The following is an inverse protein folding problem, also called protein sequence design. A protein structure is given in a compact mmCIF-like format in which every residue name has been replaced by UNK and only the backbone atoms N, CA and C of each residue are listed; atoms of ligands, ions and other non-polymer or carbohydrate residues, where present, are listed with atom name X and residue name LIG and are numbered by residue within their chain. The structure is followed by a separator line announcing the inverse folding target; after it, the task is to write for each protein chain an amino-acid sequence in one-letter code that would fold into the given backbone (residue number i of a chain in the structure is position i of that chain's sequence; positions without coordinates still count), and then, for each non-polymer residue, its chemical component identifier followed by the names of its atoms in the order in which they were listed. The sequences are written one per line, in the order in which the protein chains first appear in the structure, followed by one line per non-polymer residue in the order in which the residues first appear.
data_IF_204541496544
#
_entry.id   IF_204541496544
#
_cell.length_a   1.000
_cell.length_b   1.000
_cell.length_c   1.000
_cell.angle_alpha   90.00
_cell.angle_beta   90.00
_cell.angle_gamma   90.00
#
_symmetry.space_group_name_H-M   'P 1'
#
loop_
_entity.id
_entity.type
_entity.pdbx_description
1 polymer ?
#
# COMPACT_ATOMS: atom_id res chain seq x y z
N UNK A 1 -22.96 -9.80 28.94
CA UNK A 1 -23.44 -10.65 27.85
C UNK A 1 -24.69 -11.11 28.08
N UNK A 2 -24.76 -12.05 29.58
CA UNK A 2 -26.08 -12.78 29.70
C UNK A 2 -26.71 -11.67 30.39
N UNK A 3 -26.45 -10.71 30.96
CA UNK A 3 -27.75 -9.70 31.22
C UNK A 3 -28.46 -8.93 29.62
N UNK A 4 -27.58 -9.01 29.02
CA UNK A 4 -28.01 -7.90 27.60
C UNK A 4 -28.99 -9.04 26.95
N UNK A 5 -28.60 -10.68 26.88
CA UNK A 5 -29.71 -11.75 26.60
C UNK A 5 -30.40 -11.69 27.06
N UNK A 6 -30.93 -11.25 28.51
CA UNK A 6 -31.46 -11.51 29.67
C UNK A 6 -32.78 -10.49 29.10
N UNK A 7 -32.13 -9.16 28.73
CA UNK A 7 -32.71 -7.62 28.67
C UNK A 7 -33.28 -7.91 27.19
N UNK A 8 -32.80 -8.93 25.87
CA UNK A 8 -33.81 -8.89 25.02
C UNK A 8 -34.50 -10.02 24.95
N UNK A 9 -34.63 -10.26 26.02
CA UNK A 9 -35.96 -11.62 26.12
C UNK A 9 -35.81 -12.78 26.21
N UNK A 10 -34.15 -13.32 26.12
CA UNK A 10 -33.81 -14.81 25.76
C UNK A 10 -33.29 -14.96 26.98
N UNK A 11 -34.24 -15.95 28.26
CA UNK A 11 -34.29 -16.21 29.62
C UNK A 11 -33.14 -16.78 29.99
N UNK A 12 -32.94 -17.58 31.12
CA UNK A 12 -32.40 -18.13 31.77
C UNK A 12 -32.12 -19.47 31.16
N UNK A 13 -30.98 -20.31 30.34
CA UNK A 13 -31.36 -21.31 30.21
C UNK A 13 -29.62 -22.19 29.55
N UNK A 14 -29.74 -23.40 29.30
CA UNK A 14 -28.58 -23.61 28.55
C UNK A 14 -28.35 -23.17 27.31
N UNK A 15 -29.58 -23.41 26.51
CA UNK A 15 -29.34 -22.86 24.86
C UNK A 15 -28.79 -21.52 24.62
N UNK A 16 -29.38 -20.18 25.47
CA UNK A 16 -28.96 -18.98 25.75
C UNK A 16 -27.09 -19.08 26.13
N UNK A 17 -27.02 -19.81 27.25
CA UNK A 17 -25.56 -19.80 27.69
C UNK A 17 -24.41 -20.20 26.33
N UNK A 18 -24.36 -21.24 25.47
CA UNK A 18 -23.86 -22.26 24.56
C UNK A 18 -24.13 -20.82 23.72
N UNK A 19 -25.32 -20.18 23.45
CA UNK A 19 -25.11 -19.70 22.37
C UNK A 19 -24.00 -18.09 22.88
N UNK A 20 -24.31 -17.31 23.86
CA UNK A 20 -23.00 -16.92 24.77
C UNK A 20 -21.55 -17.16 24.43
N UNK A 21 -21.36 -18.71 24.62
CA UNK A 21 -19.74 -19.15 24.44
C UNK A 21 -19.47 -18.75 23.31
N UNK A 22 -20.29 -19.66 22.43
CA UNK A 22 -20.04 -19.99 20.67
C UNK A 22 -19.37 -18.08 20.59
N UNK A 23 -20.35 -17.35 20.55
CA UNK A 23 -19.75 -15.57 20.85
C UNK A 23 -19.06 -15.21 20.91
N UNK A 24 -18.66 -15.70 22.52
CA UNK A 24 -17.51 -15.08 23.05
C UNK A 24 -16.26 -15.94 22.29
N UNK A 25 -16.37 -17.26 22.06
CA UNK A 25 -14.93 -17.98 21.33
C UNK A 25 -14.64 -16.99 20.38
N UNK A 26 -16.16 -17.13 19.12
CA UNK A 26 -15.89 -16.31 17.99
C UNK A 26 -15.58 -15.07 18.03
N UNK A 27 -16.09 -14.13 18.87
CA UNK A 27 -15.08 -12.90 19.48
C UNK A 27 -13.71 -12.84 19.92
N UNK A 28 -13.26 -13.55 20.63
CA UNK A 28 -12.18 -13.75 21.07
C UNK A 28 -11.14 -14.12 20.32
N UNK A 29 -11.49 -14.89 19.33
CA UNK A 29 -10.63 -15.85 18.42
C UNK A 29 -10.74 -14.95 17.23
N UNK A 30 -11.62 -13.99 16.70
CA UNK A 30 -11.19 -13.15 16.13
C UNK A 30 -10.66 -11.84 16.16
N UNK A 31 -10.40 -11.59 17.65
CA UNK A 31 -10.02 -10.07 17.87
C UNK A 31 -8.00 -10.37 18.09
N UNK A 32 -7.97 -11.97 18.67
CA UNK A 32 -6.68 -12.06 18.82
C UNK A 32 -6.41 -12.95 17.49
N UNK A 33 -6.47 -12.86 16.59
CA UNK A 33 -6.07 -13.31 15.30
C UNK A 33 -5.72 -12.15 14.67
N UNK A 34 -6.53 -10.95 14.73
CA UNK A 34 -6.25 -9.50 14.36
C UNK A 34 -5.01 -8.92 15.03
N UNK A 35 -4.93 -8.88 16.54
CA UNK A 35 -3.94 -8.09 16.89
C UNK A 35 -2.33 -9.08 16.25
N UNK A 36 -2.42 -11.10 16.11
CA UNK A 36 -1.35 -11.49 15.79
C UNK A 36 -1.09 -11.41 14.41
N UNK A 37 -1.93 -10.79 13.47
CA UNK A 37 -1.85 -10.36 12.23
C UNK A 37 -1.11 -8.80 12.29
N UNK A 38 -1.64 -7.87 13.02
CA UNK A 38 -0.94 -6.84 12.97
C UNK A 38 0.48 -6.86 13.47
N UNK A 39 0.69 -7.56 14.15
CA UNK A 39 2.22 -8.14 15.10
C UNK A 39 2.85 -8.59 14.55
N UNK A 40 2.56 -9.48 13.45
CA UNK A 40 3.57 -9.91 12.39
C UNK A 40 3.64 -8.95 11.02
N UNK A 41 2.23 -9.21 10.49
CA UNK A 41 1.99 -8.32 8.97
C UNK A 41 3.14 -6.90 9.23
N UNK A 42 3.72 -6.49 8.42
CA UNK A 42 4.57 -5.14 7.99
C UNK A 42 3.97 -4.83 6.81
N UNK A 43 2.68 -4.18 6.90
CA UNK A 43 2.13 -3.87 5.96
C UNK A 43 2.17 -2.52 5.72
N UNK A 44 3.16 -1.78 5.07
CA UNK A 44 2.89 -0.66 4.92
C UNK A 44 2.04 0.33 4.25
N UNK A 45 1.45 0.40 5.22
CA UNK A 45 -0.07 1.37 5.19
C UNK A 45 0.22 2.71 4.63
N UNK A 46 0.98 3.14 4.83
CA UNK A 46 1.83 4.57 4.45
C UNK A 46 1.76 4.86 3.17
N UNK A 47 2.67 3.88 2.76
CA UNK A 47 3.25 3.75 1.44
C UNK A 47 2.60 3.84 0.49
N UNK A 48 0.83 3.08 0.38
CA UNK A 48 0.25 2.68 -0.74
C UNK A 48 -1.14 2.91 -0.12
N UNK A 49 -1.36 3.64 0.59
CA UNK A 49 -2.54 4.01 1.71
C UNK A 49 -4.63 3.46 0.21
N UNK A 50 -4.49 4.28 -0.60
CA UNK A 50 -4.77 3.90 -1.99
C UNK A 50 -5.30 2.42 -2.16
N UNK A 51 -4.21 1.44 -2.17
CA UNK A 51 -4.14 0.38 -2.52
C UNK A 51 -4.93 -0.52 -1.09
N UNK A 52 -4.37 -0.24 -0.16
CA UNK A 52 -4.74 -1.24 1.64
C UNK A 52 -6.14 -1.01 1.70
N UNK A 53 -6.39 0.15 1.73
CA UNK A 53 -8.21 0.94 1.44
C UNK A 53 -9.10 -0.22 0.68
N UNK A 54 -8.46 -0.56 -0.80
CA UNK A 54 -9.35 -1.65 -1.58
C UNK A 54 -8.97 -2.50 -1.19
N UNK A 55 -8.16 -3.10 -0.79
CA UNK A 55 -7.91 -4.80 -0.48
C UNK A 55 -8.42 -4.90 1.41
N UNK A 56 -8.24 -4.09 1.81
CA UNK A 56 -9.52 -4.19 3.17
C UNK A 56 -11.12 -4.52 3.00
N UNK A 57 -11.61 -3.05 2.26
CA UNK A 57 -12.41 -3.40 1.57
C UNK A 57 -13.15 -5.03 0.69
N UNK A 58 -12.43 -5.11 -0.14
CA UNK A 58 -12.19 -6.64 -0.69
C UNK A 58 -12.55 -7.94 0.38
N UNK A 59 -11.23 -7.72 1.23
CA UNK A 59 -11.10 -8.67 2.76
C UNK A 59 -12.34 -8.52 3.65
N UNK A 60 -13.14 -6.97 3.37
CA UNK A 60 -14.26 -6.92 3.95
C UNK A 60 -15.35 -7.71 3.89
N UNK A 61 -15.72 -7.91 2.63
CA UNK A 61 -16.84 -8.61 1.84
C UNK A 61 -16.22 -9.63 1.70
N UNK A 62 -15.26 -10.30 1.53
CA UNK A 62 -14.85 -12.06 1.29
C UNK A 62 -14.95 -12.33 3.07
N UNK A 63 -15.21 -11.50 3.74
CA UNK A 63 -14.94 -12.35 5.24
C UNK A 63 -16.92 -12.22 5.35
N UNK A 64 -17.86 -11.23 5.08
CA UNK A 64 -18.87 -11.14 4.96
C UNK A 64 -19.70 -12.18 4.64
N UNK A 65 -18.65 -12.29 3.43
CA UNK A 65 -19.29 -13.26 2.53
C UNK A 65 -19.52 -15.26 3.24
N UNK A 66 -18.28 -15.31 3.76
CA UNK A 66 -17.86 -16.38 4.83
C UNK A 66 -18.93 -16.42 5.86
N UNK A 67 -19.38 -15.55 6.35
CA UNK A 67 -20.99 -15.62 7.56
C UNK A 67 -21.68 -15.77 7.10
N UNK A 68 -22.13 -15.00 5.62
CA UNK A 68 -23.68 -15.61 5.15
C UNK A 68 -23.90 -16.38 4.64
N UNK A 69 -22.39 -17.44 4.25
CA UNK A 69 -22.60 -18.60 3.86
C UNK A 69 -22.44 -19.87 5.03
N UNK A 70 -21.93 -19.49 6.01
CA UNK A 70 -22.02 -20.20 7.64
C UNK A 70 -23.53 -21.38 7.88
N UNK A 71 -24.66 -21.16 7.31
CA UNK A 71 -25.62 -22.13 6.99
C UNK A 71 -25.70 -23.73 6.05
N UNK A 72 -24.43 -22.90 5.27
CA UNK A 72 -24.36 -24.37 4.04
C UNK A 72 -23.52 -25.49 4.67
N UNK A 73 -22.82 -25.38 5.94
CA UNK A 73 -21.28 -25.79 6.53
C UNK A 73 -21.83 -25.71 7.96
N UNK A 74 -22.75 -26.17 8.71
CA UNK A 74 -23.15 -25.83 10.38
C UNK A 74 -21.77 -27.21 10.93
N UNK A 75 -21.65 -27.78 10.57
CA UNK A 75 -20.42 -28.33 10.77
C UNK A 75 -18.88 -27.86 11.38
N UNK A 76 -19.22 -26.91 10.59
CA UNK A 76 -17.59 -26.18 10.52
C UNK A 76 -18.27 -24.81 10.79
N UNK A 77 -19.36 -24.38 11.40
CA UNK A 77 -20.11 -22.98 11.58
C UNK A 77 -18.79 -22.20 12.30
N UNK A 78 -18.04 -22.90 13.60
CA UNK A 78 -17.20 -22.21 14.66
C UNK A 78 -15.80 -21.63 13.73
N UNK A 79 -15.57 -22.71 12.44
CA UNK A 79 -14.16 -22.57 12.14
C UNK A 79 -14.32 -21.24 11.21
N UNK A 80 -15.50 -21.65 10.58
CA UNK A 80 -15.55 -20.60 9.19
C UNK A 80 -16.20 -19.23 9.96
N UNK A 81 -16.54 -18.93 10.49
CA UNK A 81 -17.20 -18.03 11.93
C UNK A 81 -15.94 -17.47 12.40
N UNK A 82 -14.94 -18.01 13.01
CA UNK A 82 -13.95 -17.00 13.44
C UNK A 82 -13.07 -16.62 12.33
N UNK A 83 -12.61 -17.59 11.83
CA UNK A 83 -11.98 -17.24 10.10
C UNK A 83 -12.90 -15.70 9.93
N UNK A 84 -13.68 -16.10 9.36
CA UNK A 84 -14.43 -14.30 8.59
C UNK A 84 -14.49 -13.22 9.63
N UNK A 85 -14.44 -13.92 11.36
CA UNK A 85 -14.26 -12.29 11.90
C UNK A 85 -12.93 -12.20 12.34
N UNK A 86 -11.96 -13.29 12.37
CA UNK A 86 -10.58 -12.48 11.76
C UNK A 86 -9.93 -11.51 10.98
N UNK A 87 -10.53 -12.02 9.62
CA UNK A 87 -10.70 -11.40 8.26
C UNK A 87 -11.28 -9.70 8.82
N UNK A 88 -12.55 -9.89 8.97
CA UNK A 88 -13.10 -8.52 9.24
C UNK A 88 -12.54 -7.55 10.29
N UNK A 89 -11.53 -8.00 11.28
CA UNK A 89 -10.75 -7.80 12.15
C UNK A 89 -9.68 -6.89 11.38
N UNK A 90 -8.91 -7.68 10.91
CA UNK A 90 -7.35 -6.99 10.32
C UNK A 90 -8.11 -6.29 8.87
N UNK A 91 -9.28 -6.58 8.32
CA UNK A 91 -9.64 -5.45 7.31
C UNK A 91 -10.42 -4.30 8.15
N UNK A 92 -10.70 -3.80 9.15
CA UNK A 92 -11.03 -2.59 9.76
C UNK A 92 -9.65 -2.20 10.32
N UNK A 93 -9.36 -2.90 11.01
CA UNK A 93 -7.31 -2.58 11.00
C UNK A 93 -6.98 -1.82 9.96
N UNK A 94 -6.78 -2.57 9.15
CA UNK A 94 -6.12 -1.98 7.95
C UNK A 94 -6.74 -0.64 7.12
N UNK A 95 -8.29 -0.93 6.61
CA UNK A 95 -8.86 0.21 6.61
C UNK A 95 -8.80 1.62 7.76
N UNK A 96 -8.93 1.39 9.45
CA UNK A 96 -8.52 2.32 10.33
C UNK A 96 -7.06 3.57 9.75
N UNK A 97 -5.89 1.96 9.71
CA UNK A 97 -4.44 2.66 9.48
C UNK A 97 -4.37 3.53 8.04
N UNK A 98 -5.27 3.21 7.06
CA UNK A 98 -4.92 3.96 5.66
C UNK A 98 -5.96 5.61 5.96
N UNK A 99 -6.32 5.01 6.53
CA UNK A 99 -7.29 6.61 7.03
C UNK A 99 -7.09 7.79 8.01
N UNK A 100 -5.23 7.47 8.88
CA UNK A 100 -4.48 8.66 9.06
C UNK A 100 -3.94 9.08 7.63
N UNK A 101 -2.85 8.34 6.78
CA UNK A 101 -2.64 9.19 5.64
C UNK A 101 -3.52 9.74 4.74
N UNK A 102 -4.34 9.31 4.73
CA UNK A 102 -5.89 10.41 4.03
C UNK A 102 -6.13 11.65 4.80
N UNK A 103 -6.56 11.82 6.34
CA UNK A 103 -6.59 12.25 7.24
C UNK A 103 -6.08 13.44 7.27
N UNK A 104 -4.34 13.14 7.21
CA UNK A 104 -3.65 13.80 7.13
C UNK A 104 -3.31 14.74 5.63
N UNK A 105 -4.19 13.96 4.19
CA UNK A 105 -3.90 14.87 2.70
C UNK A 105 -4.83 15.59 3.29
N UNK A 106 -6.02 15.49 3.69
CA UNK A 106 -7.12 16.75 3.71
C UNK A 106 -7.01 17.44 4.96
N UNK A 107 -6.11 18.04 5.82
CA UNK A 107 -5.33 18.64 6.85
C UNK A 107 -4.62 19.61 6.08
N UNK A 108 -5.05 21.06 5.93
CA UNK A 108 -4.68 22.05 5.51
C UNK A 108 -3.95 23.23 6.42
N UNK A 109 -4.53 23.31 7.81
CA UNK A 109 -3.83 24.31 8.75
C UNK A 109 -3.68 23.21 9.93
N UNK A 110 -2.68 22.36 9.96
CA UNK A 110 -2.61 21.84 10.84
C UNK A 110 -3.73 21.39 11.79
N UNK A 111 -4.93 21.07 11.08
CA UNK A 111 -5.87 21.09 11.81
C UNK A 111 -6.30 19.20 11.11
N UNK A 112 -5.57 18.43 11.75
CA UNK A 112 -6.24 16.87 11.53
C UNK A 112 -6.43 16.25 12.07
N UNK A 113 -7.15 17.23 13.86
CA UNK A 113 -8.12 16.37 14.71
C UNK A 113 -9.31 16.59 14.59
N UNK A 114 -9.40 17.62 13.32
CA UNK A 114 -10.64 18.35 13.55
C UNK A 114 -11.72 17.82 12.08
N UNK A 115 -10.40 17.17 11.10
CA UNK A 115 -10.59 16.35 10.48
C UNK A 115 -10.91 15.23 10.56
N UNK A 116 -10.60 14.16 11.47
CA UNK A 116 -10.64 13.11 12.19
C UNK A 116 -12.07 12.73 12.40
N UNK A 117 -12.16 14.11 13.88
CA UNK A 117 -13.22 14.20 13.99
C UNK A 117 -14.31 13.78 13.58
N UNK A 118 -14.76 14.80 12.47
CA UNK A 118 -15.91 15.24 11.43
C UNK A 118 -15.82 14.09 10.51
N UNK A 119 -14.78 12.82 10.29
CA UNK A 119 -14.52 11.87 9.36
C UNK A 119 -15.24 10.44 10.53
N UNK A 120 -14.87 10.28 11.76
CA UNK A 120 -15.61 9.87 12.42
C UNK A 120 -17.37 10.47 12.97
N UNK A 121 -17.69 11.58 12.85
CA UNK A 121 -18.94 11.40 12.53
C UNK A 121 -19.67 10.96 11.66
N UNK A 122 -19.04 11.54 10.67
CA UNK A 122 -19.62 11.02 9.34
C UNK A 122 -20.17 9.46 9.53
N UNK A 123 -19.12 8.61 9.82
CA UNK A 123 -18.83 7.23 10.32
C UNK A 123 -19.66 6.93 10.91
N UNK A 124 -20.20 7.72 11.99
CA UNK A 124 -21.11 7.30 13.02
C UNK A 124 -22.38 7.26 12.38
N UNK A 125 -22.81 8.60 11.83
CA UNK A 125 -23.95 8.90 11.10
C UNK A 125 -24.11 7.99 9.79
N UNK A 126 -23.12 7.69 9.01
CA UNK A 126 -23.58 6.27 8.39
C UNK A 126 -23.78 4.93 8.38
N UNK A 127 -23.25 4.74 9.80
CA UNK A 127 -23.52 3.53 10.35
C UNK A 127 -25.17 3.15 10.69
N UNK A 128 -25.31 4.04 11.28
CA UNK A 128 -27.22 4.54 12.12
C UNK A 128 -27.88 4.31 10.65
N UNK A 129 -27.29 4.99 9.81
CA UNK A 129 -28.45 5.27 8.36
C UNK A 129 -28.32 3.13 7.93
N UNK A 130 -27.26 2.90 7.70
CA UNK A 130 -26.53 1.25 7.02
C UNK A 130 -27.05 0.75 7.94
N UNK A 131 -27.61 0.79 9.20
CA UNK A 131 -28.26 -0.61 10.47
C UNK A 131 -29.72 0.04 10.32
N UNK A 132 -30.40 1.10 10.20
CA UNK A 132 -31.91 1.31 9.49
C UNK A 132 -31.83 0.59 8.34
N UNK A 133 -31.47 0.71 7.31
CA UNK A 133 -31.53 0.08 5.98
C UNK A 133 -31.56 -1.09 6.21
N UNK A 134 -30.33 -1.87 7.38
CA UNK A 134 -30.41 -3.17 7.24
C UNK A 134 -31.67 -4.07 7.91
N UNK A 135 -31.90 -3.24 9.07
CA UNK A 135 -33.37 -3.88 9.58
C UNK A 135 -34.71 -3.76 8.38
N UNK A 136 -34.14 -2.59 7.36
CA UNK A 136 -35.52 -2.43 6.36
C UNK A 136 -35.01 -4.31 5.43
N UNK A 137 -34.08 -3.89 5.20
CA UNK A 137 -33.87 -5.30 4.36
C UNK A 137 -34.02 -6.67 4.43
N UNK A 138 -33.67 -6.60 6.03
CA UNK A 138 -33.90 -7.93 7.00
C UNK A 138 -35.72 -8.40 6.62
N UNK A 139 -36.58 -7.72 6.91
CA UNK A 139 -37.57 -7.98 6.97
C UNK A 139 -37.79 -8.37 5.40
N UNK A 140 -37.56 -8.47 4.59
CA UNK A 140 -37.32 -8.89 2.46
C UNK A 140 -36.98 -10.03 2.64
N UNK A 141 -35.48 -9.80 3.47
CA UNK A 141 -34.89 -11.48 3.04
C UNK A 141 -35.21 -12.39 4.35
N UNK A 142 -35.77 -12.09 5.47
CA UNK A 142 -36.11 -12.90 6.20
C UNK A 142 -34.51 -14.39 6.55
N UNK A 143 -35.17 -15.50 6.95
CA UNK A 143 -34.01 -16.80 6.99
C UNK A 143 -33.51 -17.16 5.53
N UNK A 144 -33.79 -16.59 4.45
CA UNK A 144 -33.53 -17.39 3.19
C UNK A 144 -32.12 -17.05 2.69
N UNK A 145 -31.21 -17.53 3.07
CA UNK A 145 -29.71 -17.60 2.77
C UNK A 145 -29.40 -16.92 1.31
N UNK A 146 -30.32 -17.47 0.17
CA UNK A 146 -30.37 -16.87 -1.08
C UNK A 146 -30.84 -15.47 -1.28
N UNK A 147 -31.70 -15.16 -0.33
CA UNK A 147 -32.22 -13.68 -0.34
C UNK A 147 -30.86 -12.59 0.42
N UNK A 148 -30.79 -13.18 1.26
CA UNK A 148 -29.44 -12.68 1.78
C UNK A 148 -28.20 -12.25 1.28
N UNK A 149 -28.13 -13.68 0.39
CA UNK A 149 -26.92 -13.54 -0.57
C UNK A 149 -26.83 -12.61 -1.88
N UNK A 150 -28.46 -12.42 -2.22
CA UNK A 150 -29.03 -11.25 -2.77
C UNK A 150 -28.97 -9.45 -2.77
N UNK A 151 -29.34 -9.98 -1.68
CA UNK A 151 -29.33 -8.24 -1.00
C UNK A 151 -27.99 -8.02 -0.86
N UNK A 152 -26.72 -9.26 -0.40
CA UNK A 152 -25.40 -8.87 -0.19
C UNK A 152 -24.78 -8.63 -1.42
N UNK A 153 -24.61 -8.87 -2.40
CA UNK A 153 -24.06 -9.29 -3.84
C UNK A 153 -24.46 -7.41 -4.16
N UNK A 154 -25.69 -6.76 -3.96
CA UNK A 154 -26.11 -5.72 -4.51
C UNK A 154 -25.31 -4.73 -3.61
N UNK A 155 -25.22 -5.17 -2.21
CA UNK A 155 -24.55 -4.06 -1.41
C UNK A 155 -23.04 -3.96 -1.30
N UNK A 156 -22.90 -5.08 -1.77
CA UNK A 156 -21.18 -5.09 -1.68
C UNK A 156 -20.88 -4.48 -2.97
N UNK A 157 -21.43 -4.53 -4.22
CA UNK A 157 -20.64 -3.80 -5.43
C UNK A 157 -20.99 -2.47 -5.01
N UNK A 158 -22.14 -2.18 -4.64
CA UNK A 158 -22.55 -0.36 -3.95
C UNK A 158 -21.24 -0.12 -3.14
N UNK A 159 -20.59 -0.84 -2.42
CA UNK A 159 -19.80 -0.71 -1.13
C UNK A 159 -18.05 -0.85 -1.77
N UNK A 160 -18.11 -1.92 -3.00
CA UNK A 160 -17.02 -1.42 -3.36
C UNK A 160 -16.90 -0.48 -5.14
N UNK A 161 -17.99 0.11 -5.31
CA UNK A 161 -17.92 1.02 -6.04
C UNK A 161 -17.98 2.73 -5.30
N UNK A 162 -18.49 2.39 -4.45
CA UNK A 162 -18.08 3.87 -3.21
C UNK A 162 -16.56 3.99 -2.66
N UNK A 163 -16.07 2.83 -2.47
CA UNK A 163 -14.96 2.56 -2.06
C UNK A 163 -13.83 2.96 -3.25
N UNK A 164 -14.05 2.55 -3.86
CA UNK A 164 -13.05 2.78 -5.15
C UNK A 164 -13.31 4.30 -5.95
N UNK A 165 -14.36 4.82 -5.89
CA UNK A 165 -14.14 6.61 -6.12
C UNK A 165 -14.08 7.32 -4.78
N UNK A 166 -14.06 6.95 -3.38
CA UNK A 166 -13.71 7.45 -2.82
C UNK A 166 -11.76 7.99 -2.60
N UNK A 167 -11.29 6.70 -2.89
CA UNK A 167 -10.27 6.43 -2.76
C UNK A 167 -9.39 7.54 -3.76
N UNK A 168 -9.92 7.02 -5.00
CA UNK A 168 -9.40 7.40 -6.38
C UNK A 168 -9.15 9.14 -6.62
N UNK A 169 -10.66 9.73 -5.75
CA UNK A 169 -10.74 11.47 -5.36
C UNK A 169 -9.08 11.77 -4.31
N UNK A 170 -8.59 11.01 -3.92
CA UNK A 170 -7.54 11.59 -2.80
C UNK A 170 -6.45 11.89 -3.32
N UNK A 171 -5.71 12.90 -3.17
CA UNK A 171 -4.49 14.06 -3.53
C UNK A 171 -3.68 13.37 -2.20
N UNK A 172 -2.75 12.63 -2.66
CA UNK A 172 -1.74 12.45 -1.94
C UNK A 172 -0.59 13.30 -2.03
N UNK A 173 0.07 13.65 -1.42
CA UNK A 173 1.28 14.34 -1.01
C UNK A 173 2.82 13.84 -0.67
N UNK A 174 2.88 12.67 -0.20
CA UNK A 174 3.57 11.75 0.35
C UNK A 174 3.95 11.07 -1.31
N UNK A 175 5.58 10.75 -1.11
CA UNK A 175 6.25 10.26 -2.31
C UNK A 175 6.49 7.88 -1.83
N UNK A 176 5.68 7.82 -2.75
CA UNK A 176 6.05 6.00 -2.58
C UNK A 176 7.21 5.81 -3.86
N UNK A 177 7.30 4.36 -3.86
CA UNK A 177 8.12 4.30 -5.48
C UNK A 177 7.19 4.71 -6.45
N UNK A 178 5.88 4.51 -6.42
CA UNK A 178 5.14 4.69 -7.60
C UNK A 178 5.16 5.79 -8.16
N UNK A 179 5.09 6.83 -7.06
CA UNK A 179 4.67 8.98 -7.43
C UNK A 179 5.96 9.24 -7.43
N UNK A 180 6.67 8.66 -6.74
CA UNK A 180 8.04 9.53 -7.57
C UNK A 180 8.82 8.79 -8.76
N UNK A 181 8.57 7.57 -8.79
CA UNK A 181 8.60 7.16 -10.17
C UNK A 181 8.10 8.20 -11.42
N UNK A 182 6.66 7.99 -10.82
CA UNK A 182 6.12 9.18 -12.02
C UNK A 182 6.20 10.55 -12.11
N UNK A 183 6.86 11.11 -11.42
CA UNK A 183 7.69 12.61 -11.29
C UNK A 183 8.78 12.82 -12.00
N UNK A 184 9.45 11.09 -11.23
CA UNK A 184 10.84 11.91 -12.55
C UNK A 184 10.74 11.17 -13.67
N UNK A 185 9.77 10.36 -14.12
CA UNK A 185 9.58 10.05 -15.21
C UNK A 185 9.60 11.16 -16.43
N UNK A 186 8.15 12.28 -15.60
CA UNK A 186 7.86 13.27 -16.04
C UNK A 186 8.51 14.26 -16.27
N UNK A 187 9.52 14.40 -15.38
CA UNK A 187 10.50 15.42 -15.22
C UNK A 187 11.89 15.22 -16.45
N UNK A 188 12.01 13.92 -16.43
CA UNK A 188 12.96 13.41 -17.75
C UNK A 188 12.89 13.35 -19.16
N UNK A 189 11.16 13.46 -19.00
CA UNK A 189 10.48 13.44 -20.63
C UNK A 189 10.59 15.10 -20.70
N UNK A 190 10.41 15.65 -19.94
CA UNK A 190 9.99 17.21 -20.49
C UNK A 190 11.72 17.49 -20.88
N UNK A 191 10.68 18.90 -21.96
CA UNK A 191 12.34 19.57 -22.96
C UNK A 191 12.95 19.97 -21.91
N UNK A 192 14.56 20.35 -21.72
CA UNK A 192 15.15 20.96 -20.46
C UNK A 192 14.88 22.29 -19.99
N UNK A 193 14.31 23.18 -21.80
CA UNK A 193 13.84 24.76 -21.51
C UNK A 193 12.40 24.91 -20.48
N UNK A 194 11.67 23.77 -20.64
CA UNK A 194 10.28 23.58 -19.89
C UNK A 194 10.33 22.24 -18.88
N UNK A 195 11.03 22.30 -18.38
CA UNK A 195 11.17 20.99 -16.89
C UNK A 195 9.93 21.50 -16.36
N UNK A 196 9.05 20.52 -16.14
CA UNK A 196 7.87 21.10 -14.48
C UNK A 196 7.88 19.57 -14.07
N UNK A 197 7.65 19.56 -12.98
CA UNK A 197 6.87 18.99 -12.16
C UNK A 197 5.65 18.24 -12.56
N UNK A 198 4.68 17.19 -12.73
CA UNK A 198 3.47 17.03 -12.80
C UNK A 198 2.79 17.29 -11.63
N UNK A 199 1.17 18.39 -11.61
CA UNK A 199 0.84 18.28 -10.64
C UNK A 199 0.22 16.69 -9.96
N UNK A 200 -0.38 17.43 -8.50
CA UNK A 200 -0.98 16.13 -7.68
C UNK A 200 -2.09 16.04 -8.53
N UNK A 201 -2.79 15.74 -8.83
CA UNK A 201 -3.85 15.77 -9.60
C UNK A 201 -3.17 14.76 -10.91
N UNK A 202 -2.25 14.96 -11.61
CA UNK A 202 -1.78 14.42 -12.92
C UNK A 202 -0.97 13.32 -12.59
N UNK A 203 -0.60 13.06 -10.69
CA UNK A 203 0.45 11.53 -10.94
C UNK A 203 -0.76 11.30 -10.31
N UNK A 204 -1.98 11.54 -9.57
CA UNK A 204 -3.52 10.65 -9.11
C UNK A 204 -4.23 10.11 -10.21
N UNK A 205 -4.18 10.52 -11.10
CA UNK A 205 -4.83 10.14 -12.16
C UNK A 205 -4.11 8.74 -13.29
N UNK A 206 -2.73 8.78 -12.98
CA UNK A 206 -1.86 7.96 -13.06
C UNK A 206 -1.32 6.74 -11.87
N UNK A 207 -2.10 6.96 -10.74
CA UNK A 207 -1.87 5.75 -9.64
C UNK A 207 -2.25 4.45 -10.19
N UNK A 208 -1.70 3.29 -10.06
CA UNK A 208 -2.43 2.31 -10.27
C UNK A 208 -2.48 1.47 -9.06
N UNK A 209 -3.42 1.23 -8.28
CA UNK A 209 -4.00 0.73 -6.82
C UNK A 209 -4.82 -0.84 -7.02
N UNK A 210 -5.31 -0.97 -7.95
CA UNK A 210 -6.47 -2.25 -8.32
C UNK A 210 -5.65 -3.22 -9.17
N UNK A 211 -4.79 -2.75 -9.70
CA UNK A 211 -3.74 -3.84 -10.45
C UNK A 211 -2.87 -4.30 -10.12
N UNK A 212 -2.16 -3.55 -8.76
CA UNK A 212 -1.20 -3.94 -7.82
C UNK A 212 -1.53 -4.65 -6.57
N UNK A 213 -3.16 -4.79 -6.33
CA UNK A 213 -3.74 -5.14 -5.64
C UNK A 213 -2.62 -6.22 -4.79
N UNK A 214 -2.46 -7.41 -5.81
CA UNK A 214 -1.75 -8.90 -5.37
C UNK A 214 -0.46 -8.63 -5.35
N UNK A 215 -0.05 -8.35 -6.86
CA UNK A 215 1.41 -7.85 -7.15
C UNK A 215 2.83 -6.91 -6.19
N UNK A 216 1.96 -6.06 -6.08
CA UNK A 216 2.88 -4.95 -5.60
C UNK A 216 2.77 -3.72 -6.33
N UNK A 217 3.68 -2.57 -6.03
CA UNK A 217 3.99 -1.90 -7.15
C UNK A 217 5.20 -2.53 -7.87
N UNK A 218 5.09 -2.33 -9.30
CA UNK A 218 6.04 -2.54 -10.19
C UNK A 218 5.99 -1.27 -11.29
N UNK A 219 7.28 -1.18 -11.57
CA UNK A 219 7.51 -0.16 -12.28
C UNK A 219 6.94 -0.01 -13.94
N UNK A 220 6.67 1.13 -14.54
CA UNK A 220 5.74 0.89 -15.82
C UNK A 220 6.72 0.33 -16.52
N UNK A 221 8.01 0.44 -16.47
CA UNK A 221 8.92 0.07 -17.42
C UNK A 221 8.68 -1.57 -17.73
N UNK A 222 8.73 -2.04 -18.83
CA UNK A 222 8.73 -3.46 -19.69
C UNK A 222 9.74 -4.31 -19.65
N UNK A 223 11.09 -3.33 -19.94
CA UNK A 223 12.45 -4.09 -19.68
C UNK A 223 13.12 -3.90 -18.39
N UNK A 224 12.39 -3.53 -17.44
CA UNK A 224 13.02 -2.89 -16.11
C UNK A 224 12.70 -3.20 -15.13
N UNK A 225 13.11 -3.63 -13.61
CA UNK A 225 12.68 -3.79 -12.80
C UNK A 225 13.71 -2.82 -11.87
N UNK A 226 12.70 -1.81 -10.78
CA UNK A 226 13.90 -1.17 -9.33
C UNK A 226 13.61 -2.16 -8.28
N UNK A 227 14.22 -2.96 -7.61
CA UNK A 227 14.76 -3.05 -6.21
C UNK A 227 15.05 -2.25 -5.11
N UNK A 228 14.43 -1.94 -4.39
CA UNK A 228 15.30 -0.29 -4.22
C UNK A 228 15.27 -0.79 -2.54
N UNK A 229 15.41 -2.21 -2.65
CA UNK A 229 15.73 -2.91 -1.04
C UNK A 229 16.63 -3.71 -1.56
N UNK A 230 17.75 -3.86 -2.63
CA UNK A 230 18.59 -4.76 -2.61
C UNK A 230 19.73 -5.05 -1.71
N UNK A 231 19.76 -6.30 -0.98
CA UNK A 231 20.90 -6.84 -0.60
C UNK A 231 22.24 -6.42 -0.88
N UNK A 232 23.41 -6.46 -0.21
CA UNK A 232 24.78 -6.44 -1.14
C UNK A 232 25.18 -7.64 -1.36
N UNK A 233 24.45 -8.47 -0.83
CA UNK A 233 24.78 -9.76 -2.21
C UNK A 233 24.20 -9.88 -3.50
N UNK A 234 23.04 -9.29 -3.45
CA UNK A 234 22.13 -9.04 -4.87
C UNK A 234 22.80 -7.91 -5.43
N UNK A 235 23.03 -6.83 -5.44
CA UNK A 235 23.78 -5.44 -5.58
C UNK A 235 25.39 -5.92 -6.60
N UNK A 236 25.78 -6.84 -5.92
CA UNK A 236 27.09 -7.61 -5.70
C UNK A 236 26.81 -8.15 -7.06
N UNK A 237 25.94 -8.87 -7.56
CA UNK A 237 26.21 -10.18 -8.33
C UNK A 237 26.35 -11.49 -7.56
N UNK A 238 26.60 -11.30 -6.55
CA UNK A 238 27.57 -12.74 -5.29
C UNK A 238 29.13 -12.25 -5.75
N UNK A 239 29.18 -11.29 -6.70
CA UNK A 239 30.84 -11.15 -6.75
C UNK A 239 31.30 -10.00 -5.44
N UNK A 240 32.54 -10.06 -4.70
CA UNK A 240 32.88 -9.44 -4.04
C UNK A 240 33.80 -8.05 -4.47
N UNK A 241 34.63 -8.50 -5.69
CA UNK A 241 35.45 -7.41 -6.24
C UNK A 241 34.00 -6.44 -6.70
N UNK A 242 32.80 -7.00 -7.67
CA UNK A 242 31.98 -5.65 -8.23
C UNK A 242 31.48 -5.13 -6.87
N UNK A 243 31.24 -5.72 -5.46
CA UNK A 243 30.94 -4.93 -4.23
C UNK A 243 31.98 -3.88 -3.87
N UNK A 244 33.37 -4.07 -4.36
CA UNK A 244 34.46 -3.07 -3.88
C UNK A 244 34.66 -2.20 -4.82
N UNK A 245 34.00 -2.30 -6.45
CA UNK A 245 33.93 -1.52 -7.23
C UNK A 245 32.94 -0.37 -7.11
N UNK A 246 31.80 -1.22 -6.60
CA UNK A 246 30.74 -0.20 -5.87
C UNK A 246 31.16 0.48 -4.87
N UNK A 247 31.64 0.03 -3.78
CA UNK A 247 32.47 1.24 -2.55
C UNK A 247 33.09 2.07 -2.90
N UNK A 248 34.26 1.99 -4.41
CA UNK A 248 35.20 2.86 -4.91
C UNK A 248 34.51 4.03 -5.55
N UNK A 249 33.47 3.69 -6.33
CA UNK A 249 32.69 4.59 -7.72
C UNK A 249 31.55 5.52 -6.62
N UNK A 250 31.04 5.12 -5.56
CA UNK A 250 30.03 5.48 -4.89
C UNK A 250 30.47 6.03 -3.64
N UNK A 251 31.77 5.97 -3.63
CA UNK A 251 32.42 6.73 -2.17
C UNK A 251 32.07 8.42 -1.72
N UNK A 252 31.34 9.26 -2.15
CA UNK A 252 30.47 10.14 -2.04
C UNK A 252 29.26 10.00 -2.07
N UNK A 253 28.69 9.22 -2.08
CA UNK A 253 27.18 8.71 -2.02
C UNK A 253 26.70 8.05 -0.80
N UNK A 254 25.59 8.02 -0.32
CA UNK A 254 24.63 7.24 0.71
C UNK A 254 24.15 6.25 -0.05
N UNK A 255 24.55 5.71 -1.52
CA UNK A 255 23.76 4.66 -1.75
C UNK A 255 24.68 4.45 -2.79
N UNK A 256 24.04 2.68 -2.86
CA UNK A 256 24.79 1.75 -3.93
C UNK A 256 23.75 1.51 -5.32
N UNK A 257 24.57 1.36 -5.99
CA UNK A 257 22.94 1.00 -7.45
C UNK A 257 24.02 0.19 -8.61
N UNK A 258 23.30 -0.82 -8.76
CA UNK A 258 23.82 -1.77 -10.24
C UNK A 258 22.56 -2.07 -10.72
N UNK A 259 23.44 -2.88 -12.27
CA UNK A 259 22.42 -3.06 -13.02
C UNK A 259 22.39 -4.63 -13.66
N UNK A 260 22.03 -5.47 -13.25
CA UNK A 260 22.05 -7.08 -13.66
C UNK A 260 21.20 -7.08 -15.27
N UNK A 261 21.99 -6.88 -15.68
CA UNK A 261 21.43 -7.55 -17.44
C UNK A 261 21.14 -8.92 -17.37
N UNK A 262 19.37 -9.17 -17.53
CA UNK A 262 18.68 -10.55 -17.29
C UNK A 262 19.02 -10.55 -19.34
N UNK A 263 19.40 -12.14 -19.69
CA UNK A 263 19.08 -12.09 -21.10
C UNK A 263 17.48 -12.57 -21.59
N UNK A 264 16.90 -13.17 -20.56
CA UNK A 264 15.63 -13.48 -20.49
C UNK A 264 14.60 -12.86 -19.61
N UNK A 265 14.16 -11.88 -20.06
CA UNK A 265 13.26 -10.87 -19.06
C UNK A 265 13.51 -9.72 -18.84
N UNK A 266 12.74 -9.42 -17.88
CA UNK A 266 13.21 -7.74 -17.45
C UNK A 266 14.50 -7.56 -17.11
N UNK A 267 15.34 -6.88 -17.17
CA UNK A 267 16.70 -6.43 -16.60
C UNK A 267 16.38 -5.63 -14.90
N UNK A 268 17.44 -6.12 -14.29
CA UNK A 268 17.38 -5.86 -12.63
C UNK A 268 18.25 -4.71 -12.10
N UNK A 269 17.69 -3.28 -12.08
CA UNK A 269 18.35 -2.42 -11.16
C UNK A 269 17.97 -2.27 -9.37
N UNK A 270 19.54 -3.01 -8.61
CA UNK A 270 19.34 -3.20 -7.84
C UNK A 270 20.00 -1.53 -6.81
N UNK A 271 19.05 -1.42 -6.12
CA UNK A 271 19.57 -0.15 -5.38
C UNK A 271 19.43 -0.25 -3.75
N UNK A 272 20.42 -0.20 -2.85
CA UNK A 272 20.98 -0.25 -1.93
C UNK A 272 21.16 1.03 -0.92
N UNK A 273 20.69 1.52 0.21
CA UNK A 273 20.32 2.94 0.71
C UNK A 273 21.73 2.66 1.88
N UNK A 274 22.60 3.46 2.38
CA UNK A 274 23.46 3.77 3.36
C UNK A 274 22.21 3.94 4.86
N UNK A 275 22.99 3.45 5.93
CA UNK A 275 22.21 3.59 7.08
C UNK A 275 22.14 5.04 7.18
N UNK A 276 23.44 5.98 6.87
CA UNK A 276 22.91 7.30 7.24
C UNK A 276 22.17 8.04 6.16
N UNK A 277 21.29 7.45 5.41
CA UNK A 277 20.91 8.33 3.63
C UNK A 277 19.73 9.60 4.07
N UNK A 278 20.14 10.08 3.99
CA UNK A 278 19.11 11.14 4.15
C UNK A 278 17.69 11.03 2.45
N UNK A 279 16.45 11.46 2.96
CA UNK A 279 15.38 11.78 1.90
C UNK A 279 16.64 12.05 0.54
N UNK A 280 17.20 13.27 0.49
CA UNK A 280 17.79 13.66 -0.41
C UNK A 280 18.76 12.36 -1.38
N UNK A 281 19.61 11.97 -0.41
CA UNK A 281 20.07 10.63 -0.91
C UNK A 281 19.31 9.60 -1.71
N UNK A 282 18.21 9.75 -1.76
CA UNK A 282 17.02 8.60 -1.73
C UNK A 282 16.27 9.14 -2.81
N UNK A 283 15.79 10.36 -2.95
CA UNK A 283 15.58 10.91 -4.55
C UNK A 283 16.76 10.94 -5.62
N UNK A 284 18.27 10.82 -5.45
CA UNK A 284 19.34 11.02 -6.34
C UNK A 284 19.61 9.73 -6.41
N UNK A 285 19.28 8.78 -5.67
CA UNK A 285 19.18 7.59 -6.17
C UNK A 285 17.88 7.01 -6.92
N UNK A 286 17.04 7.68 -6.76
CA UNK A 286 16.03 7.11 -7.59
C UNK A 286 15.98 7.52 -9.10
N UNK A 287 16.22 8.89 -9.16
CA UNK A 287 16.36 9.52 -10.15
C UNK A 287 17.31 9.03 -11.12
N UNK A 288 18.94 8.06 -10.37
CA UNK A 288 19.52 7.48 -10.79
C UNK A 288 18.98 6.29 -11.55
N UNK A 289 18.13 5.58 -10.89
CA UNK A 289 17.86 5.03 -11.27
C UNK A 289 16.68 4.44 -12.55
N UNK A 290 15.98 5.56 -12.46
CA UNK A 290 15.31 6.37 -13.35
C UNK A 290 15.73 6.25 -14.87
N UNK A 291 16.59 7.15 -14.87
CA UNK A 291 17.53 7.75 -16.49
C UNK A 291 17.98 6.25 -16.36
N UNK A 292 18.34 4.65 -15.91
CA UNK A 292 18.66 3.61 -16.37
C UNK A 292 17.86 3.16 -17.08
N UNK A 293 16.31 3.43 -16.46
CA UNK A 293 15.18 2.47 -16.94
C UNK A 293 14.68 3.57 -18.35
N UNK A 294 14.91 4.42 -18.43
CA UNK A 294 14.35 5.62 -19.91
C UNK A 294 15.20 4.72 -21.10
N UNK A 295 16.50 4.93 -20.33
CA UNK A 295 17.60 4.22 -21.46
C UNK A 295 17.24 3.43 -21.77
N UNK A 296 17.18 2.22 -20.94
CA UNK A 296 17.25 1.06 -21.57
C UNK A 296 15.19 0.76 -22.55
N UNK A 297 14.44 1.82 -22.06
CA UNK A 297 13.64 1.35 -22.84
C UNK A 297 13.63 2.30 -24.07
N UNK A 298 13.91 2.96 -24.37
CA UNK A 298 14.69 3.87 -25.39
C UNK A 298 15.13 3.02 -26.42
N UNK A 299 16.25 2.25 -25.97
CA UNK A 299 17.26 1.72 -26.79
C UNK A 299 17.07 0.04 -27.17
N UNK A 300 16.41 -0.02 -28.35
CA UNK A 300 15.90 -1.24 -28.94
C UNK A 300 16.69 -2.76 -28.44
N UNK A 301 18.16 -2.38 -28.46
CA UNK A 301 19.22 -3.50 -27.68
C UNK A 301 19.94 -3.19 -26.39
N UNK A 302 19.77 -4.34 -25.58
CA UNK A 302 20.36 -4.29 -24.72
C UNK A 302 22.10 -3.96 -24.71
N UNK A 303 22.38 -3.05 -23.74
CA UNK A 303 23.70 -2.56 -23.62
C UNK A 303 24.66 -4.05 -23.30
N UNK A 304 26.01 -3.79 -23.90
CA UNK A 304 26.96 -4.79 -24.05
C UNK A 304 27.91 -4.93 -22.58
N UNK A 305 27.64 -3.15 -21.77
CA UNK A 305 27.99 -3.33 -20.53
C UNK A 305 27.31 -2.63 -19.98
N UNK A 306 26.60 -3.40 -18.40
CA UNK A 306 25.30 -2.74 -17.95
C UNK A 306 26.22 -1.62 -16.90
N UNK A 307 27.89 -2.10 -16.70
CA UNK A 307 28.61 -0.46 -15.91
C UNK A 307 28.91 0.86 -16.88
N UNK A 308 29.07 0.81 -18.03
CA UNK A 308 28.79 1.72 -18.84
C UNK A 308 27.72 2.94 -18.59
N UNK A 309 26.46 1.99 -18.56
CA UNK A 309 25.16 2.11 -18.35
C UNK A 309 25.18 3.10 -17.50
N UNK A 310 25.50 2.61 -15.98
CA UNK A 310 25.59 3.21 -15.00
C UNK A 310 26.21 4.42 -14.73
N UNK A 311 27.87 3.96 -15.22
CA UNK A 311 28.51 5.35 -15.03
C UNK A 311 27.80 6.35 -15.73
N UNK A 312 27.29 6.52 -17.34
CA UNK A 312 27.05 7.38 -17.93
C UNK A 312 25.54 8.14 -17.38
N UNK A 313 25.04 7.44 -16.92
CA UNK A 313 23.52 7.63 -16.06
C UNK A 313 23.92 8.36 -14.28
N UNK A 314 24.79 7.99 -13.92
CA UNK A 314 25.25 8.52 -12.94
C UNK A 314 25.91 10.06 -13.22
N UNK A 315 26.42 10.41 -13.98
CA UNK A 315 27.16 11.26 -14.24
C UNK A 315 26.07 12.71 -14.58
N UNK A 316 24.76 11.83 -15.51
CA UNK A 316 23.48 12.72 -15.76
C UNK A 316 22.67 12.73 -14.50
N UNK A 317 22.68 11.82 -13.68
CA UNK A 317 22.23 12.17 -12.37
C UNK A 317 22.70 13.19 -11.35
N UNK A 318 24.02 13.36 -11.64
CA UNK A 318 24.86 14.66 -10.83
C UNK A 318 24.21 15.93 -11.22
N UNK A 319 24.23 16.05 -12.49
CA UNK A 319 23.95 17.34 -13.30
C UNK A 319 22.35 17.90 -13.40
N UNK A 320 21.35 17.06 -12.77
CA UNK A 320 20.04 16.96 -12.61
C UNK A 320 19.92 16.67 -11.00
N UNK A 321 20.20 16.23 -10.31
CA UNK A 321 20.06 16.32 -9.09
C UNK A 321 19.62 17.54 -8.44
N UNK A 322 20.44 18.45 -8.40
CA UNK A 322 19.95 19.83 -7.75
C UNK A 322 18.75 20.38 -8.28
N UNK A 323 18.63 20.14 -9.57
CA UNK A 323 17.24 21.19 -10.13
C UNK A 323 16.43 20.58 -9.77
N UNK A 324 16.30 18.96 -9.93
CA UNK A 324 14.83 18.21 -9.62
C UNK A 324 14.71 18.51 -8.12
N UNK A 325 15.86 18.05 -7.08
CA UNK A 325 15.45 18.57 -6.09
C UNK A 325 14.59 19.86 -5.52
N UNK A 326 15.61 20.76 -5.70
CA UNK A 326 15.09 22.11 -5.38
C UNK A 326 13.41 22.25 -6.15
N UNK A 327 13.27 21.57 -7.44
CA UNK A 327 11.62 22.11 -7.83
C UNK A 327 11.15 21.42 -6.83
N UNK A 328 11.49 19.99 -6.65
CA UNK A 328 10.77 18.99 -5.54
C UNK A 328 9.98 20.20 -3.67
N UNK A 329 11.36 20.54 -3.83
CA UNK A 329 11.18 21.53 -2.72
C UNK A 329 10.10 22.30 -2.44
N UNK A 330 10.28 22.73 -3.78
CA UNK A 330 9.03 24.17 -3.86
C UNK A 330 7.88 23.85 -4.85
N UNK A 331 7.75 22.57 -4.27
CA UNK A 331 6.20 22.13 -4.71
C UNK A 331 5.45 21.54 -3.70
N UNK A 332 4.10 21.29 -3.85
CA UNK A 332 2.93 20.55 -2.70
C UNK A 332 3.81 18.85 -2.15
N UNK A 333 4.77 18.81 -2.62
CA UNK A 333 4.87 16.93 -2.40
C UNK A 333 5.59 17.41 -1.26
N UNK A 334 6.08 16.19 -0.06
CA UNK A 334 6.67 16.15 0.88
C UNK A 334 7.34 15.36 0.65
N UNK A 335 8.69 15.91 1.00
CA UNK A 335 10.31 15.72 0.62
C UNK A 335 10.97 15.18 1.86
N UNK A 336 10.42 15.92 3.86
CA UNK A 336 11.28 15.18 4.50
C UNK A 336 11.21 13.58 4.74
N UNK A 337 10.17 12.95 4.47
CA UNK A 337 9.72 11.59 4.69
C UNK A 337 9.74 10.51 3.80
N UNK A 338 10.21 9.90 2.71
CA UNK A 338 9.96 9.47 1.43
C UNK A 338 9.21 7.97 2.17
N UNK A 339 8.41 7.36 1.41
CA UNK A 339 7.91 5.99 1.26
C UNK A 339 8.94 5.26 0.60
N UNK A 340 9.83 5.15 -0.02
CA UNK A 340 10.35 4.78 -1.11
C UNK A 340 11.09 3.02 -0.50
N UNK A 341 11.40 3.02 0.51
CA UNK A 341 11.72 2.00 1.57
C UNK A 341 10.60 1.14 1.60
N UNK A 342 10.89 -0.01 0.83
CA UNK A 342 9.67 -1.25 0.98
C UNK A 342 10.29 -2.09 1.89
N UNK A 343 11.03 -2.30 2.45
CA UNK A 343 12.18 -2.78 3.82
C UNK A 343 12.86 -2.18 4.42
N UNK A 344 13.28 -1.92 5.94
CA UNK A 344 13.94 -1.19 6.44
C UNK A 344 15.62 -2.42 6.31
N UNK A 345 16.10 -2.24 4.98
CA UNK A 345 17.18 -2.93 4.70
C UNK A 345 18.32 -1.97 4.29
N UNK A 346 18.99 -0.97 5.32
CA UNK A 346 19.82 -0.06 4.53
C UNK A 346 21.00 -1.05 5.04
N UNK A 347 22.20 -0.64 4.39
CA UNK A 347 23.31 -1.39 4.24
C UNK A 347 24.43 -0.64 5.44
N UNK A 348 25.58 -1.17 6.31
CA UNK A 348 26.47 0.03 6.38
C UNK A 348 27.53 -0.66 6.52
N UNK A 349 28.88 -0.18 6.30
CA UNK A 349 29.83 -0.62 6.22
C UNK A 349 30.71 -0.86 7.78
N UNK A 350 31.59 -1.69 8.01
CA UNK A 350 32.24 -2.09 9.19
C UNK A 350 33.27 -1.20 9.04
N UNK A 351 33.63 -0.47 9.88
CA UNK A 351 35.12 -0.16 10.14
C UNK A 351 36.08 -0.92 11.22
#
# INVERSE_FOLDING_TARGET
MQSLLYAVGLGAGAIPTAAAVNWVLKDGLGQFGGVLFASVVNNRYDADPKRWRIASSVALDVAVLGEILTPLAPGSFLAIASLANVAKNVSWLSASATRAGFHNSFAIRENLADVTAKAGSQAIASSIFGTGLGILISQWTGASTLNVLAAFTVLSAVHMTSTYKSVDGVLLRTLNCQRLHLIITHFLRSSPEHRELPSLKTVSEQEQFITTLLSGYTTRHGKSVVEANATLNQISHSNPQILVHLQEFYATEKYLLNLKLVANGPHRIDLALEETATSQDALRAHLHAVLIQLALEDTPTSPANGWDLVDEKYQEALALSDEFIARLEQSLWHTDNLLVEEQSSRYKWIT
#
